data_IF_242609887165
#
_entry.id   IF_242609887165
#
_cell.length_a   1.000
_cell.length_b   1.000
_cell.length_c   1.000
_cell.angle_alpha   90.00
_cell.angle_beta   90.00
_cell.angle_gamma   90.00
#
_symmetry.space_group_name_H-M   'P 1'
#
loop_
_entity.id
_entity.type
_entity.pdbx_description
1 polymer ?
#
# COMPACT_ATOMS: atom_id res chain seq x y z
N UNK A 1 7.70 -2.22 14.20
CA UNK A 1 8.41 -2.69 13.95
C UNK A 1 8.80 -1.44 13.01
N UNK A 2 9.91 -0.85 12.34
CA UNK A 2 9.76 0.14 11.52
C UNK A 2 10.46 -0.55 10.36
N UNK A 3 10.63 -0.08 9.21
CA UNK A 3 10.96 -0.73 7.50
C UNK A 3 11.30 0.59 6.99
N UNK A 4 12.38 0.02 5.67
CA UNK A 4 12.19 0.79 4.79
C UNK A 4 11.26 0.39 3.13
N UNK A 5 10.99 1.76 3.10
CA UNK A 5 9.90 1.20 1.77
C UNK A 5 9.87 2.30 0.88
N UNK A 6 9.80 2.17 -0.34
CA UNK A 6 9.61 3.51 -1.52
C UNK A 6 8.03 3.66 -1.18
N UNK A 7 7.47 4.88 -1.00
CA UNK A 7 6.04 5.37 -0.94
C UNK A 7 5.95 6.17 -2.53
N UNK A 8 4.73 5.82 -3.35
CA UNK A 8 4.45 6.56 -4.40
C UNK A 8 2.70 6.77 -4.34
N UNK A 9 2.31 7.90 -4.63
CA UNK A 9 1.52 8.28 -4.92
C UNK A 9 0.34 7.87 -6.38
N UNK A 10 0.04 7.16 -6.40
CA UNK A 10 -1.41 6.51 -7.31
C UNK A 10 -1.72 7.72 -8.77
N UNK A 11 -1.13 8.85 -8.76
CA UNK A 11 -1.76 9.71 -9.87
C UNK A 11 -3.27 10.70 -9.12
N UNK A 12 -2.80 12.19 -8.74
CA UNK A 12 -4.44 12.46 -8.61
C UNK A 12 -5.09 13.08 -9.59
N UNK A 13 -6.02 12.69 -10.23
CA UNK A 13 -7.18 13.23 -10.96
C UNK A 13 -8.01 11.99 -11.10
N UNK A 14 -9.33 11.80 -10.45
CA UNK A 14 -10.78 11.53 -10.76
C UNK A 14 -10.49 9.98 -11.19
N UNK A 15 -9.48 9.17 -11.43
CA UNK A 15 -9.28 8.30 -11.66
C UNK A 15 -9.33 7.18 -10.33
N UNK A 16 -10.23 6.88 -9.45
CA UNK A 16 -10.04 6.24 -8.50
C UNK A 16 -10.76 5.18 -9.10
N UNK A 17 -9.50 4.12 -9.51
CA UNK A 17 -9.95 2.93 -10.07
C UNK A 17 -11.25 2.25 -9.32
N UNK A 18 -11.93 2.49 -9.43
CA UNK A 18 -13.46 1.65 -8.18
C UNK A 18 -13.56 0.17 -9.14
N UNK A 19 -12.50 -0.32 -9.65
CA UNK A 19 -12.92 -1.67 -10.27
C UNK A 19 -13.54 -2.44 -9.34
N UNK A 20 -14.82 -2.61 -9.05
CA UNK A 20 -15.83 -3.44 -8.06
C UNK A 20 -16.04 -2.94 -7.26
N UNK A 21 -16.84 -2.48 -6.47
CA UNK A 21 -16.97 -2.64 -4.85
C UNK A 21 -16.43 -1.74 -4.07
N UNK A 22 -15.61 -0.47 -4.34
CA UNK A 22 -15.87 0.67 -3.14
C UNK A 22 -14.66 0.38 -2.21
N UNK A 23 -13.27 -0.13 -3.01
CA UNK A 23 -11.92 0.38 -2.53
C UNK A 23 -10.91 1.72 -3.40
N UNK A 24 -10.87 2.22 -2.24
CA UNK A 24 -9.92 4.04 -2.90
C UNK A 24 -8.63 3.15 -2.66
N UNK A 25 -7.47 2.94 -3.84
CA UNK A 25 -6.79 2.98 -3.84
C UNK A 25 -5.50 4.58 -4.13
N UNK A 26 -4.92 5.14 -2.96
CA UNK A 26 -4.49 6.38 -3.10
C UNK A 26 -2.85 6.14 -3.00
N UNK A 27 -2.79 5.06 -2.90
CA UNK A 27 -0.68 4.67 -2.41
C UNK A 27 -0.32 3.73 -3.18
N UNK A 28 0.77 3.33 -3.51
CA UNK A 28 1.37 2.40 -3.61
C UNK A 28 2.96 2.06 -2.69
N UNK A 29 2.91 1.18 -2.03
CA UNK A 29 4.07 0.84 -1.03
C UNK A 29 5.20 -0.19 -1.74
N UNK A 30 6.52 0.10 -2.14
CA UNK A 30 6.97 -1.32 -2.15
C UNK A 30 7.83 -1.35 -1.24
N UNK A 31 8.04 -2.81 -0.59
CA UNK A 31 8.83 -2.90 0.23
C UNK A 31 9.55 -4.14 0.45
N UNK A 32 10.86 -4.38 0.75
CA UNK A 32 11.66 -6.32 0.80
C UNK A 32 10.30 -7.06 1.53
N UNK A 33 10.55 -8.28 1.14
CA UNK A 33 9.75 -9.30 1.47
C UNK A 33 10.55 -9.59 3.11
N UNK A 34 9.94 -10.50 3.76
CA UNK A 34 10.36 -10.40 4.59
C UNK A 34 8.91 -10.59 5.88
N UNK A 35 8.70 -9.57 6.31
CA UNK A 35 7.59 -9.58 7.18
C UNK A 35 6.27 -10.01 6.72
N UNK A 36 5.26 -10.37 7.10
CA UNK A 36 4.35 -11.05 7.04
C UNK A 36 3.34 -9.80 7.01
N UNK A 37 2.88 -9.29 5.68
CA UNK A 37 1.84 -7.93 5.37
C UNK A 37 0.75 -8.74 5.32
N UNK A 38 -0.11 -8.15 6.15
CA UNK A 38 -1.77 -8.47 5.53
C UNK A 38 -2.51 -7.11 5.68
N UNK A 39 -3.89 -7.19 5.41
CA UNK A 39 -4.78 -6.20 5.17
C UNK A 39 -4.89 -5.70 6.64
N UNK A 40 -4.74 -6.59 7.97
CA UNK A 40 -5.57 -6.23 8.90
C UNK A 40 -4.10 -5.05 9.31
N UNK A 41 -2.94 -4.86 8.81
CA UNK A 41 -2.05 -3.88 9.41
C UNK A 41 -2.16 -2.36 8.80
N UNK A 42 -1.29 -1.65 9.53
CA UNK A 42 -1.74 -0.09 8.63
C UNK A 42 -0.25 0.34 8.64
N UNK A 43 -0.04 1.31 7.47
CA UNK A 43 1.27 1.62 7.74
C UNK A 43 1.13 3.00 8.42
N UNK A 44 2.45 3.23 8.89
CA UNK A 44 2.43 4.88 9.65
C UNK A 44 4.03 5.33 8.60
N UNK A 45 3.47 7.15 8.31
CA UNK A 45 4.68 7.42 8.20
C UNK A 45 4.48 9.04 8.66
N UNK A 46 5.11 9.50 9.46
CA UNK A 46 4.74 10.56 10.15
C UNK A 46 3.71 10.67 10.59
N UNK A 47 3.00 11.54 10.76
CA UNK A 47 1.44 11.96 10.85
C UNK A 47 0.50 11.17 10.23
N UNK A 48 0.99 10.53 8.69
CA UNK A 48 -0.03 9.84 7.37
C UNK A 48 -0.11 8.49 8.03
N UNK A 49 -1.30 7.93 7.97
CA UNK A 49 -1.69 6.50 7.93
C UNK A 49 -2.18 6.12 6.67
N UNK A 50 -1.86 4.55 6.49
CA UNK A 50 -1.94 4.01 5.27
C UNK A 50 -2.70 2.56 5.71
N UNK A 51 -3.77 2.46 4.99
CA UNK A 51 -5.13 1.52 5.31
C UNK A 51 -4.41 0.21 4.30
N UNK A 52 -3.88 -0.72 4.42
CA UNK A 52 -3.35 -1.77 3.23
C UNK A 52 -4.59 -2.39 3.25
N UNK A 53 -4.87 -2.41 1.48
CA UNK A 53 -5.97 -2.89 1.09
C UNK A 53 -5.38 -4.27 -0.21
N UNK A 54 -4.49 -4.15 -0.85
CA UNK A 54 -3.99 -5.39 -1.26
C UNK A 54 -2.27 -5.67 -0.54
N UNK A 55 -1.80 -6.75 -0.84
CA UNK A 55 -0.33 -7.42 -0.49
C UNK A 55 -0.38 -8.46 -1.68
N UNK A 56 0.83 -7.77 -2.53
CA UNK A 56 1.03 -8.97 -3.67
C UNK A 56 2.74 -9.01 -3.90
N UNK A 57 3.32 -9.74 -3.97
CA UNK A 57 4.48 -9.78 -5.14
C UNK A 57 4.86 -9.19 -5.83
N UNK A 58 5.91 -8.29 -6.16
CA UNK A 58 6.45 -7.71 -7.82
C UNK A 58 7.21 -8.90 -8.85
N UNK A 59 7.81 -9.31 -7.68
CA UNK A 59 8.60 -10.83 -9.12
C UNK A 59 7.91 -12.06 -8.47
N UNK A 60 8.34 -13.22 -9.54
CA UNK A 60 7.86 -14.38 -8.74
C UNK A 60 9.13 -15.03 -7.73
N UNK A 61 10.12 -14.18 -7.86
CA UNK A 61 11.42 -14.52 -6.79
C UNK A 61 11.06 -14.13 -5.63
N UNK A 62 9.53 -13.07 -5.37
CA UNK A 62 9.15 -12.92 -3.51
C UNK A 62 10.14 -12.07 -2.99
N UNK A 63 10.84 -11.28 -3.76
CA UNK A 63 11.95 -10.26 -3.18
C UNK A 63 11.43 -9.05 -2.86
N UNK A 64 10.55 -8.78 -3.28
CA UNK A 64 9.49 -7.32 -2.88
C UNK A 64 8.18 -7.49 -2.95
N UNK A 65 7.54 -7.09 -2.55
CA UNK A 65 6.25 -6.84 -1.55
C UNK A 65 5.92 -5.19 -2.64
N UNK A 66 4.22 -4.96 -2.98
CA UNK A 66 3.75 -4.50 -3.78
C UNK A 66 2.63 -4.35 -2.37
N UNK A 67 2.43 -3.23 -1.75
CA UNK A 67 0.97 -2.89 -0.57
C UNK A 67 0.37 -1.69 -1.47
N UNK A 68 -1.12 -1.88 -2.10
CA UNK A 68 -1.97 -1.29 -2.75
C UNK A 68 -2.50 -0.30 -0.95
N UNK A 69 -2.40 0.54 -1.46
CA UNK A 69 -3.21 1.21 0.02
C UNK A 69 -3.83 2.90 -0.12
N UNK A 70 -5.26 2.51 0.88
CA UNK A 70 -5.25 4.30 1.43
C UNK A 70 -5.33 4.80 2.22
N UNK A 71 -4.62 6.34 1.77
CA UNK A 71 -4.59 7.26 3.07
C UNK A 71 -5.93 7.50 3.81
N UNK A 72 -5.05 7.61 4.88
CA UNK A 72 -6.63 8.05 5.84
C UNK A 72 -6.17 9.43 6.31
N UNK A 73 -7.21 10.45 6.08
CA UNK A 73 -7.42 11.59 6.17
C UNK A 73 -8.33 12.30 7.30
N UNK A 74 -7.87 11.52 8.74
CA UNK A 74 -8.53 12.02 9.87
C UNK A 74 -8.28 13.18 10.18
#
# INVERSE_FOLDING_TARGET
TTLWAALAPRGGRGEVDADTAGAVVTHRILLRSGPEITTRHRFRAGARLFRVMAVRDLDPAGRFLIVDAEERID
#
